data_IF_377463581848
#
_entry.id   IF_377463581848
#
_cell.length_a   1.000
_cell.length_b   1.000
_cell.length_c   1.000
_cell.angle_alpha   90.00
_cell.angle_beta   90.00
_cell.angle_gamma   90.00
#
_symmetry.space_group_name_H-M   'P 1'
#
loop_
_entity.id
_entity.type
_entity.pdbx_description
1 polymer ?
#
# COMPACT_ATOMS: atom_id res chain seq x y z
N UNK A 1 12.14 0.73 19.22
CA UNK A 1 10.94 0.77 20.62
C UNK A 1 10.30 -0.76 20.65
N UNK A 2 11.21 -1.18 21.49
CA UNK A 2 10.75 -2.61 21.72
C UNK A 2 9.99 -3.43 22.39
N UNK A 3 8.84 -2.70 23.32
CA UNK A 3 8.03 -2.32 24.11
C UNK A 3 7.05 -1.29 25.21
N UNK A 4 6.25 -0.89 25.44
CA UNK A 4 5.40 0.29 25.91
C UNK A 4 6.54 0.76 27.01
N UNK A 5 7.18 0.49 27.99
CA UNK A 5 7.98 1.49 28.22
C UNK A 5 9.08 2.35 27.39
N UNK A 6 9.81 1.60 26.24
CA UNK A 6 10.73 2.37 25.31
C UNK A 6 9.86 2.87 24.90
N UNK A 7 8.38 2.87 24.44
CA UNK A 7 7.62 3.41 23.53
C UNK A 7 6.74 5.01 24.34
N UNK A 8 6.59 4.93 25.27
CA UNK A 8 6.73 6.27 26.24
C UNK A 8 8.11 7.10 26.38
N UNK A 9 9.16 6.51 26.78
CA UNK A 9 10.00 7.15 26.75
C UNK A 9 10.61 7.89 25.08
N UNK A 10 9.98 6.97 24.08
CA UNK A 10 10.51 7.38 22.79
C UNK A 10 10.05 9.14 22.42
N UNK A 11 8.36 8.39 23.06
CA UNK A 11 6.95 9.71 22.82
C UNK A 11 7.43 11.05 23.52
N UNK A 12 8.24 11.18 24.75
CA UNK A 12 8.47 12.12 25.69
C UNK A 12 10.20 13.06 24.55
N UNK A 13 10.78 11.73 24.23
CA UNK A 13 11.74 12.33 23.61
C UNK A 13 11.10 13.38 22.17
N UNK A 14 10.14 13.02 21.47
CA UNK A 14 9.59 13.53 20.37
C UNK A 14 9.16 14.58 20.86
N UNK A 15 8.32 14.69 21.75
CA UNK A 15 7.96 15.95 22.34
C UNK A 15 8.92 17.02 22.95
N UNK A 16 9.65 16.67 23.31
CA UNK A 16 10.90 17.35 23.63
C UNK A 16 11.93 18.27 22.51
N UNK A 17 12.25 17.07 21.83
CA UNK A 17 12.63 17.84 19.94
C UNK A 17 11.84 18.77 19.47
N UNK A 18 10.26 18.15 19.37
CA UNK A 18 9.51 19.22 18.73
C UNK A 18 9.06 20.74 19.50
N UNK A 19 9.17 20.59 20.90
CA UNK A 19 9.12 21.60 21.52
C UNK A 19 10.27 22.61 21.42
N UNK A 20 11.45 22.09 21.16
CA UNK A 20 13.20 22.51 21.44
C UNK A 20 12.98 23.19 19.87
N UNK A 21 12.30 22.56 18.74
CA UNK A 21 12.51 23.40 17.35
C UNK A 21 11.41 23.37 16.77
N UNK A 22 10.24 24.23 17.62
CA UNK A 22 9.34 24.35 17.33
C UNK A 22 8.96 26.27 16.35
N UNK A 23 10.45 27.12 16.72
CA UNK A 23 10.38 28.27 16.12
C UNK A 23 11.07 27.85 14.81
N UNK A 24 12.09 26.76 14.86
CA UNK A 24 12.52 26.41 13.60
C UNK A 24 11.68 25.77 12.46
N UNK A 25 10.93 25.39 12.52
CA UNK A 25 9.77 24.06 12.27
C UNK A 25 8.89 25.17 11.34
N UNK A 26 8.46 26.08 12.87
CA UNK A 26 7.40 27.43 11.94
C UNK A 26 7.82 28.34 11.17
N UNK A 27 9.34 28.67 10.45
CA UNK A 27 10.13 29.45 9.93
C UNK A 27 9.25 29.57 8.50
N UNK A 28 9.19 30.67 7.66
CA UNK A 28 8.32 30.46 6.58
C UNK A 28 9.02 31.59 5.32
N UNK A 29 9.43 31.29 3.94
CA UNK A 29 9.45 31.96 3.35
C UNK A 29 8.28 32.08 1.93
N UNK A 30 8.88 33.20 1.14
CA UNK A 30 7.87 34.49 0.51
C UNK A 30 8.22 33.65 -0.76
N UNK A 31 7.05 33.24 -1.51
CA UNK A 31 7.64 32.88 -3.00
C UNK A 31 7.40 34.22 -3.85
N UNK A 32 7.95 34.37 -4.72
CA UNK A 32 7.87 35.52 -6.17
C UNK A 32 6.40 35.72 -6.54
N UNK A 33 5.88 34.59 -6.62
CA UNK A 33 4.33 34.80 -6.65
C UNK A 33 3.42 35.06 -5.00
N UNK A 34 4.35 35.64 -4.20
CA UNK A 34 3.55 35.99 -3.23
C UNK A 34 3.10 35.00 -2.12
N UNK A 35 3.30 33.55 -2.53
CA UNK A 35 2.71 32.80 -1.42
C UNK A 35 4.16 32.21 -0.39
N UNK A 36 3.05 32.33 0.85
CA UNK A 36 3.91 31.95 1.97
C UNK A 36 4.20 30.29 2.42
N UNK A 37 5.06 29.61 2.07
CA UNK A 37 5.22 28.19 2.36
C UNK A 37 6.43 27.53 3.49
N UNK A 38 6.28 27.06 4.33
CA UNK A 38 7.08 25.95 5.25
C UNK A 38 8.73 26.25 4.88
N UNK A 39 9.87 27.31 5.56
CA UNK A 39 10.95 26.90 5.09
C UNK A 39 11.67 25.72 4.84
N UNK A 40 11.60 25.06 5.87
CA UNK A 40 12.13 23.42 6.41
C UNK A 40 10.81 22.55 6.06
N UNK A 41 10.34 22.35 4.45
CA UNK A 41 8.88 21.49 4.16
C UNK A 41 9.36 20.33 4.24
N UNK A 42 10.24 19.79 4.19
CA UNK A 42 10.46 18.22 4.34
C UNK A 42 10.42 17.96 5.99
N UNK A 43 11.12 18.84 6.45
CA UNK A 43 11.00 18.40 8.26
C UNK A 43 9.41 18.39 8.52
N UNK A 44 8.79 19.79 8.28
CA UNK A 44 7.43 20.00 8.30
C UNK A 44 6.81 18.98 8.14
N UNK A 45 6.85 18.52 6.82
CA UNK A 45 6.18 17.01 6.44
C UNK A 45 6.49 15.78 7.30
N UNK A 46 7.67 15.50 7.66
CA UNK A 46 8.08 14.58 8.79
C UNK A 46 7.12 14.42 9.69
N UNK A 47 7.60 15.23 10.35
CA UNK A 47 6.79 16.09 11.85
C UNK A 47 5.17 15.73 11.29
N UNK A 48 4.77 16.52 10.73
CA UNK A 48 3.36 16.34 10.40
C UNK A 48 2.34 14.61 10.23
N UNK A 49 3.71 14.22 9.57
CA UNK A 49 3.15 12.79 9.41
C UNK A 49 3.05 11.55 10.68
N UNK A 50 4.66 12.13 11.61
CA UNK A 50 4.60 11.35 12.87
C UNK A 50 3.41 11.72 14.03
N UNK A 51 3.03 13.09 13.95
CA UNK A 51 1.93 13.79 14.61
C UNK A 51 0.84 12.77 14.31
N UNK A 52 0.36 12.63 12.83
CA UNK A 52 -0.11 12.36 12.58
C UNK A 52 -0.51 10.74 12.84
N UNK A 53 0.60 10.23 12.60
CA UNK A 53 0.44 8.52 13.38
C UNK A 53 0.41 8.63 14.73
N UNK A 54 0.94 8.97 15.82
CA UNK A 54 0.93 9.43 17.00
C UNK A 54 -1.00 9.69 17.44
N UNK A 55 -1.21 10.74 17.09
CA UNK A 55 -2.76 10.84 17.06
C UNK A 55 -3.51 9.51 16.33
N UNK A 56 -3.42 8.52 15.66
CA UNK A 56 -3.79 7.59 15.43
C UNK A 56 -3.55 6.56 15.77
N UNK A 57 -2.71 6.39 17.06
CA UNK A 57 -2.10 5.22 17.62
C UNK A 57 -1.93 4.56 16.84
N UNK A 58 -0.94 4.68 15.70
CA UNK A 58 0.12 3.60 14.63
C UNK A 58 0.92 3.95 14.75
N UNK A 59 1.82 4.56 15.36
CA UNK A 59 2.96 4.94 15.07
C UNK A 59 3.74 3.91 15.78
N UNK A 60 3.34 3.06 16.84
CA UNK A 60 4.22 1.65 17.51
C UNK A 60 2.67 0.94 17.18
N UNK A 61 3.53 0.10 16.64
CA UNK A 61 2.09 -1.24 16.96
C UNK A 61 3.07 -2.96 17.47
N UNK A 62 2.82 -3.49 18.53
CA UNK A 62 3.42 -4.60 19.12
C UNK A 62 1.97 -5.53 18.62
N UNK A 63 2.87 -6.85 18.40
CA UNK A 63 1.79 -8.07 18.29
C UNK A 63 1.61 -8.55 19.80
N UNK A 64 0.19 -8.75 19.80
CA UNK A 64 0.27 -9.22 20.94
C UNK A 64 0.87 -10.58 21.12
N UNK A 65 1.77 -10.86 22.66
CA UNK A 65 2.38 -12.07 22.86
C UNK A 65 1.37 -13.69 22.83
N UNK A 66 0.00 -13.60 22.91
CA UNK A 66 -1.00 -14.33 22.66
C UNK A 66 -0.68 -14.85 21.28
N UNK A 67 0.09 -14.75 20.66
CA UNK A 67 0.22 -15.41 19.10
C UNK A 67 0.76 -17.28 19.70
N UNK A 68 -0.05 -17.95 19.29
CA UNK A 68 0.96 -19.12 19.60
C UNK A 68 2.22 -19.72 18.22
N UNK A 69 2.62 -18.24 18.67
CA UNK A 69 4.35 -18.37 18.24
C UNK A 69 5.12 -18.77 19.18
N UNK A 70 6.25 -20.39 18.40
CA UNK A 70 6.88 -21.03 19.67
C UNK A 70 7.78 -20.52 19.89
N UNK A 71 7.72 -19.01 20.53
CA UNK A 71 9.25 -18.65 20.37
C UNK A 71 8.86 -16.66 20.12
N UNK A 72 10.24 -16.10 20.29
CA UNK A 72 10.41 -14.79 19.94
C UNK A 72 10.31 -14.76 18.55
N UNK A 73 8.88 -13.54 18.56
CA UNK A 73 8.94 -13.51 16.75
C UNK A 73 10.15 -12.12 16.07
N UNK A 74 11.15 -12.70 15.27
CA UNK A 74 12.13 -12.08 15.13
C UNK A 74 11.52 -10.65 14.09
N UNK A 75 12.78 -9.42 14.88
CA UNK A 75 12.15 -8.25 14.64
C UNK A 75 12.31 -7.59 13.24
N UNK A 76 13.05 -8.81 12.25
CA UNK A 76 13.71 -8.87 10.79
C UNK A 76 12.41 -9.10 10.14
N UNK A 77 12.12 -8.18 8.94
CA UNK A 77 11.12 -8.18 8.28
C UNK A 77 11.42 -9.31 6.80
N UNK A 78 12.93 -9.59 7.35
CA UNK A 78 13.75 -10.77 5.73
C UNK A 78 12.92 -11.39 5.32
N UNK A 79 11.96 -12.46 6.36
CA UNK A 79 11.68 -13.74 6.16
C UNK A 79 10.40 -12.81 4.96
N UNK A 80 9.73 -11.94 5.40
CA UNK A 80 8.67 -11.59 4.23
C UNK A 80 8.90 -10.76 3.20
N UNK A 81 10.01 -10.00 3.74
CA UNK A 81 10.23 -9.00 2.50
C UNK A 81 11.08 -9.89 1.13
N UNK A 82 11.65 -11.69 1.58
CA UNK A 82 12.27 -12.40 0.98
C UNK A 82 11.32 -12.84 0.05
N UNK A 83 9.81 -13.02 0.53
CA UNK A 83 8.92 -13.47 0.03
C UNK A 83 7.97 -12.50 -1.16
N UNK A 84 7.97 -11.65 -0.84
CA UNK A 84 7.42 -10.26 -1.27
C UNK A 84 8.40 -10.15 -2.49
N UNK A 85 9.71 -10.21 -2.20
CA UNK A 85 10.42 -10.01 -3.77
C UNK A 85 10.28 -11.66 -4.41
N UNK A 86 10.09 -12.49 -4.09
CA UNK A 86 9.65 -13.53 -4.93
C UNK A 86 8.28 -13.14 -5.78
N UNK A 87 7.43 -12.96 -5.18
CA UNK A 87 6.23 -12.83 -5.36
C UNK A 87 6.45 -11.10 -6.45
N UNK A 88 7.03 -10.47 -6.65
CA UNK A 88 7.45 -9.16 -7.33
C UNK A 88 7.93 -10.19 -8.32
N UNK A 89 9.31 -10.99 -8.47
CA UNK A 89 9.88 -11.72 -9.44
C UNK A 89 8.83 -12.64 -10.48
N UNK A 90 7.54 -13.37 -9.81
CA UNK A 90 6.90 -13.68 -10.51
C UNK A 90 5.97 -12.82 -11.60
N UNK A 91 5.54 -11.72 -10.69
CA UNK A 91 4.39 -10.92 -11.31
C UNK A 91 5.63 -10.02 -12.76
N UNK A 92 6.92 -10.01 -12.73
CA UNK A 92 7.67 -9.54 -13.61
C UNK A 92 8.22 -10.26 -15.04
N UNK A 93 7.81 -11.69 -14.66
CA UNK A 93 8.48 -12.93 -15.51
C UNK A 93 7.01 -13.04 -16.46
N UNK A 94 5.84 -12.75 -15.57
CA UNK A 94 4.75 -12.73 -16.13
C UNK A 94 3.89 -11.93 -16.25
N UNK A 95 4.71 -10.63 -16.95
CA UNK A 95 4.61 -9.17 -17.71
C UNK A 95 2.98 -9.30 -18.86
N UNK A 96 3.77 -10.44 -19.49
CA UNK A 96 2.78 -10.39 -20.70
C UNK A 96 1.55 -10.85 -20.54
N UNK A 97 0.93 -12.01 -19.38
CA UNK A 97 -0.15 -12.17 -18.76
C UNK A 97 -1.45 -10.81 -18.49
N UNK A 98 -2.36 -10.77 -18.77
CA UNK A 98 -3.58 -9.58 -18.41
C UNK A 98 -3.45 -9.52 -16.93
N UNK A 99 -4.13 -8.72 -16.45
CA UNK A 99 -3.74 -8.34 -14.62
C UNK A 99 -4.05 -9.54 -14.26
N UNK A 100 -6.01 -10.04 -14.48
CA UNK A 100 -6.45 -10.68 -13.95
C UNK A 100 -5.62 -12.49 -14.06
N UNK A 101 -5.23 -12.79 -14.91
CA UNK A 101 -3.96 -14.08 -15.07
C UNK A 101 -2.94 -13.63 -14.59
N UNK A 102 -2.60 -12.81 -14.23
CA UNK A 102 -1.09 -12.60 -13.26
C UNK A 102 -1.33 -11.97 -11.58
N UNK A 103 -2.67 -12.04 -11.43
CA UNK A 103 -3.58 -12.26 -9.86
C UNK A 103 -3.76 -13.77 -9.49
N UNK A 104 -3.87 -14.62 -10.65
CA UNK A 104 -4.37 -15.78 -10.47
C UNK A 104 -3.03 -16.42 -10.62
N UNK A 105 -1.70 -16.25 -11.31
CA UNK A 105 -0.50 -16.81 -11.63
C UNK A 105 0.02 -16.56 -9.65
N UNK A 106 0.03 -15.42 -9.28
CA UNK A 106 0.26 -15.36 -7.56
C UNK A 106 -0.26 -16.00 -6.45
N UNK A 107 -1.63 -16.13 -6.95
CA UNK A 107 -2.70 -16.51 -5.78
C UNK A 107 -2.32 -18.33 -5.94
N UNK A 108 -2.01 -18.73 -7.17
CA UNK A 108 -1.51 -20.26 -7.11
C UNK A 108 0.20 -20.30 -6.76
N UNK A 109 0.85 -19.57 -6.83
CA UNK A 109 2.43 -19.09 -6.01
C UNK A 109 1.93 -19.53 -5.13
N UNK A 110 1.31 -18.52 -3.87
CA UNK A 110 1.32 -18.68 -2.80
C UNK A 110 0.81 -19.90 -2.08
N UNK A 111 -0.08 -20.15 -2.95
CA UNK A 111 -0.66 -21.66 -2.80
C UNK A 111 0.11 -22.59 -2.46
N UNK A 112 1.23 -22.80 -3.57
CA UNK A 112 2.65 -23.91 -3.50
C UNK A 112 3.27 -23.92 -2.94
N UNK A 113 3.82 -22.15 -1.91
CA UNK A 113 4.26 -22.12 -0.54
C UNK A 113 4.03 -22.02 0.54
N UNK A 114 2.47 -22.39 0.68
CA UNK A 114 2.25 -22.45 1.99
C UNK A 114 3.12 -24.33 2.16
N UNK A 115 2.74 -24.39 3.81
CA UNK A 115 3.43 -25.24 4.58
C UNK A 115 2.68 -26.76 4.33
N UNK A 116 1.54 -26.46 4.02
CA UNK A 116 0.70 -27.47 3.44
C UNK A 116 -0.15 -27.39 2.11
N UNK A 117 0.23 -27.26 1.04
CA UNK A 117 -0.63 -27.08 0.02
C UNK A 117 -1.28 -28.45 -0.14
N UNK A 118 -2.39 -27.35 -0.30
CA UNK A 118 -3.81 -28.43 -1.51
C UNK A 118 -3.38 -28.84 -2.36
N UNK A 119 -4.64 -29.97 -2.77
CA UNK A 119 -4.30 -30.38 -3.93
C UNK A 119 -4.46 -29.56 -5.27
N UNK A 120 -3.99 -29.90 -6.45
CA UNK A 120 -4.46 -28.69 -7.48
C UNK A 120 -5.50 -29.25 -7.90
N UNK A 121 -6.82 -30.21 -7.60
CA UNK A 121 -8.20 -30.17 -7.73
C UNK A 121 -8.84 -29.19 -6.88
N UNK A 122 -8.57 -29.21 -5.62
CA UNK A 122 -9.20 -28.52 -5.06
C UNK A 122 -8.92 -26.91 -4.87
N UNK A 123 -7.18 -26.86 -5.33
CA UNK A 123 -7.06 -24.97 -5.52
C UNK A 123 -7.74 -24.57 -7.09
N UNK A 124 -8.48 -25.43 -8.06
CA UNK A 124 -9.21 -25.26 -9.38
C UNK A 124 -10.41 -24.70 -8.49
N UNK A 125 -10.95 -25.49 -7.99
CA UNK A 125 -12.29 -25.70 -7.26
C UNK A 125 -12.66 -24.23 -6.61
N UNK A 126 -11.80 -23.84 -5.74
CA UNK A 126 -11.45 -22.91 -4.72
C UNK A 126 -10.54 -21.73 -5.15
N UNK A 127 -10.45 -21.40 -6.10
CA UNK A 127 -9.50 -20.25 -6.75
C UNK A 127 -10.49 -19.54 -7.17
N UNK A 128 -10.34 -18.01 -7.05
CA UNK A 128 -10.65 -16.82 -7.10
C UNK A 128 -11.40 -16.74 -9.11
N UNK A 129 -12.67 -16.51 -8.53
CA UNK A 129 -13.58 -16.32 -10.31
C UNK A 129 -12.77 -14.70 -10.43
N UNK A 130 -13.01 -14.53 -11.81
CA UNK A 130 -12.76 -13.24 -12.55
C UNK A 130 -13.59 -12.35 -11.80
N UNK A 131 -15.05 -12.46 -12.10
CA UNK A 131 -15.57 -11.32 -11.65
C UNK A 131 -15.23 -10.79 -9.93
N UNK A 132 -14.93 -12.06 -8.96
CA UNK A 132 -14.66 -11.58 -7.85
C UNK A 132 -13.27 -10.21 -7.54
N UNK A 133 -12.37 -11.18 -8.76
CA UNK A 133 -11.22 -10.15 -8.81
C UNK A 133 -11.50 -8.83 -9.10
N UNK A 134 -12.27 -8.74 -10.38
CA UNK A 134 -12.57 -7.75 -10.82
C UNK A 134 -12.86 -6.47 -9.62
N UNK A 135 -13.81 -7.17 -9.20
CA UNK A 135 -15.15 -6.41 -8.06
C UNK A 135 -14.16 -5.90 -6.79
N UNK A 136 -13.18 -6.58 -6.50
CA UNK A 136 -12.17 -6.28 -5.57
C UNK A 136 -11.11 -5.26 -6.28
N UNK A 137 -10.85 -5.26 -7.37
CA UNK A 137 -9.81 -4.27 -7.50
C UNK A 137 -10.66 -3.08 -8.11
N UNK A 138 -12.35 -3.31 -8.94
CA UNK A 138 -12.94 -1.79 -8.50
C UNK A 138 -13.09 -1.29 -7.13
N UNK A 139 -13.08 -2.24 -5.99
CA UNK A 139 -13.03 -1.53 -5.02
C UNK A 139 -12.19 -0.78 -4.41
N UNK A 140 -11.01 -1.52 -4.73
CA UNK A 140 -9.35 -1.02 -4.67
C UNK A 140 -8.90 0.45 -5.14
N UNK A 141 -9.57 0.31 -6.13
CA UNK A 141 -9.79 1.51 -7.14
C UNK A 141 -10.56 2.93 -6.30
N UNK A 142 -11.78 2.43 -6.25
CA UNK A 142 -12.81 3.38 -5.85
C UNK A 142 -12.10 4.19 -4.29
N UNK A 143 -11.17 3.27 -3.77
CA UNK A 143 -10.74 3.70 -2.42
C UNK A 143 -9.72 4.41 -2.61
N UNK A 144 -8.95 4.54 -3.49
CA UNK A 144 -7.79 4.83 -4.08
C UNK A 144 -7.91 6.59 -4.21
N UNK A 145 -7.29 7.14 -4.10
CA UNK A 145 -6.65 8.31 -4.18
C UNK A 145 -6.90 8.65 -5.47
N UNK A 146 -6.82 7.92 -6.22
CA UNK A 146 -7.32 8.49 -8.03
C UNK A 146 -8.48 8.00 -8.56
N UNK A 147 -9.41 7.44 -7.72
CA UNK A 147 -10.35 6.68 -7.58
C UNK A 147 -11.25 7.78 -7.17
N UNK A 148 -11.57 8.48 -6.07
CA UNK A 148 -11.35 9.16 -4.97
C UNK A 148 -11.80 10.81 -5.90
N UNK A 149 -10.62 11.17 -6.88
CA UNK A 149 -10.23 12.01 -7.49
C UNK A 149 -11.41 12.21 -8.86
N UNK A 150 -11.39 10.62 -9.56
CA UNK A 150 -12.37 10.81 -10.94
C UNK A 150 -13.83 10.65 -10.34
N UNK A 151 -14.26 10.49 -9.06
CA UNK A 151 -15.47 10.07 -8.26
C UNK A 151 -16.06 11.57 -8.02
N UNK A 152 -15.28 12.13 -7.80
CA UNK A 152 -15.42 13.89 -6.90
C UNK A 152 -15.35 14.99 -7.93
N UNK A 153 -14.99 14.45 -9.62
CA UNK A 153 -14.65 15.03 -10.46
C UNK A 153 -13.62 15.72 -10.15
N UNK A 154 -12.10 16.07 -9.77
CA UNK A 154 -10.94 16.41 -9.70
C UNK A 154 -10.17 16.00 -10.89
N UNK A 155 -9.42 16.75 -11.56
CA UNK A 155 -8.69 16.80 -13.18
C UNK A 155 -7.56 15.94 -12.56
N UNK A 156 -6.83 15.00 -13.17
CA UNK A 156 -5.87 14.22 -13.01
C UNK A 156 -4.74 15.11 -13.21
N UNK A 157 -3.65 15.03 -12.14
CA UNK A 157 -2.13 15.88 -12.04
C UNK A 157 -1.45 14.58 -12.92
N UNK A 158 -1.11 14.72 -14.56
CA UNK A 158 -0.25 13.34 -15.28
C UNK A 158 0.13 12.30 -14.88
N UNK A 159 -0.05 11.55 -15.53
CA UNK A 159 1.22 10.40 -16.07
C UNK A 159 0.83 9.31 -15.34
N UNK A 160 -0.30 8.41 -15.95
CA UNK A 160 -0.86 7.02 -15.14
C UNK A 160 -0.87 5.96 -16.45
N UNK A 161 -0.44 5.47 -17.17
CA UNK A 161 -0.48 4.38 -17.93
C UNK A 161 -1.31 3.71 -18.52
N UNK A 162 -2.02 3.74 -20.06
CA UNK A 162 -2.97 2.83 -20.43
C UNK A 162 -4.40 3.02 -19.96
N UNK A 163 -5.23 3.77 -20.41
CA UNK A 163 -6.63 4.00 -20.05
C UNK A 163 -7.19 2.61 -20.55
N UNK A 164 -7.85 2.06 -19.19
CA UNK A 164 -7.87 0.50 -19.65
C UNK A 164 -9.72 0.65 -20.44
N UNK A 165 -9.89 1.69 -20.96
CA UNK A 165 -10.93 1.69 -21.53
C UNK A 165 -10.77 2.34 -23.00
N UNK A 166 -9.79 2.18 -23.49
CA UNK A 166 -9.02 2.32 -24.55
C UNK A 166 -8.92 1.24 -25.41
N UNK A 167 -9.08 0.32 -25.08
CA UNK A 167 -8.65 -1.68 -25.18
C UNK A 167 -10.32 -2.58 -25.81
N UNK A 168 -11.45 -1.45 -24.64
CA UNK A 168 -12.59 -2.56 -24.76
C UNK A 168 -13.93 -1.70 -25.42
N UNK A 169 -13.77 -1.32 -26.37
CA UNK A 169 -14.82 -0.53 -26.82
C UNK A 169 -15.31 -2.10 -27.82
N UNK A 170 -16.67 -2.25 -27.45
CA UNK A 170 -17.30 -3.03 -27.99
C UNK A 170 -17.62 -2.88 -29.10
N UNK A 171 -17.19 -3.23 -30.75
CA UNK A 171 -17.55 -3.40 -31.73
C UNK A 171 -18.64 -3.97 -31.75
N UNK A 172 -20.44 -3.72 -31.66
CA UNK A 172 -21.31 -5.05 -31.96
C UNK A 172 -20.69 -5.65 -33.73
N UNK A 173 -20.66 -7.14 -33.27
CA UNK A 173 -20.36 -8.13 -34.51
C UNK A 173 -21.10 -7.58 -35.67
N UNK A 174 -21.44 -7.05 -37.16
CA UNK A 174 -21.97 -7.14 -38.29
C UNK A 174 -21.74 -8.54 -38.95
N UNK A 175 -23.11 -9.16 -39.00
CA UNK A 175 -23.41 -9.83 -40.33
C UNK A 175 -23.62 -9.59 -41.21
N UNK A 176 -22.55 -10.27 -42.30
CA UNK A 176 -22.58 -9.92 -43.45
C UNK A 176 -22.95 -10.87 -44.31
N UNK A 177 -24.25 -11.04 -44.43
CA UNK A 177 -25.05 -11.71 -45.29
C UNK A 177 -24.75 -11.42 -46.78
#
# INVERSE_FOLDING_TARGET
VKDGGAMAAWLGAYNAWELRHKDFLDQKSMWADGSENDLHQRLVKARDMLRRRIREQTMFTFMDPDTDADGPIPTSNNVIESQNARIRDMLRTHRGLNLIRRIKAVCWWCHQHTEHPERAAWLARHAWRDEQIEQLYRQAWEHSDEGQRALLGLPARYGTGIDWHEFHTSTPWRSTD
#
